data_IF_608194107609
#
_entry.id   IF_608194107609
#
_cell.length_a   1.000
_cell.length_b   1.000
_cell.length_c   1.000
_cell.angle_alpha   90.00
_cell.angle_beta   90.00
_cell.angle_gamma   90.00
#
_symmetry.space_group_name_H-M   'P 1'
#
loop_
_entity.id
_entity.type
_entity.pdbx_description
1 polymer ?
#
# COMPACT_ATOMS: atom_id res chain seq x y z
N UNK A 1 34.93 3.31 18.69
CA UNK A 1 33.39 3.46 19.86
C UNK A 1 32.97 4.80 19.07
N UNK A 2 33.23 5.09 17.67
CA UNK A 2 32.01 6.56 17.44
C UNK A 2 31.37 5.89 16.23
N UNK A 3 31.19 4.76 15.56
CA UNK A 3 30.76 4.44 14.57
C UNK A 3 28.76 3.66 14.46
N UNK A 4 28.83 3.32 16.14
CA UNK A 4 28.01 2.93 16.38
C UNK A 4 26.61 3.38 16.38
N UNK A 5 27.36 5.20 17.40
CA UNK A 5 25.64 6.03 17.17
C UNK A 5 25.32 6.71 15.79
N UNK A 6 26.10 6.56 14.78
CA UNK A 6 25.42 7.30 13.75
C UNK A 6 24.79 6.59 13.24
N UNK A 7 24.74 5.47 13.48
CA UNK A 7 23.51 4.56 12.32
C UNK A 7 22.11 4.98 12.80
N UNK A 8 21.66 5.02 14.15
CA UNK A 8 20.50 5.29 14.60
C UNK A 8 20.27 6.60 15.06
N UNK A 9 21.37 7.68 14.53
CA UNK A 9 21.06 8.90 14.42
C UNK A 9 20.53 9.79 12.73
N UNK A 10 21.07 8.66 11.86
CA UNK A 10 20.59 9.32 10.52
C UNK A 10 19.43 8.65 10.39
N UNK A 11 19.20 7.17 10.94
CA UNK A 11 17.72 6.42 11.20
C UNK A 11 16.87 7.79 11.26
N UNK A 12 16.58 7.61 12.92
CA UNK A 12 15.98 8.50 13.52
C UNK A 12 15.51 10.07 13.28
N UNK A 13 16.72 10.53 12.32
CA UNK A 13 16.93 12.17 12.43
C UNK A 13 16.29 12.17 10.68
N UNK A 14 16.60 10.92 9.36
CA UNK A 14 16.32 11.27 8.48
C UNK A 14 14.66 10.73 8.39
N UNK A 15 13.90 10.22 9.17
CA UNK A 15 13.05 9.56 9.52
C UNK A 15 12.13 10.70 9.83
N UNK A 16 12.30 11.96 10.81
CA UNK A 16 11.86 12.82 11.13
C UNK A 16 11.58 14.18 10.06
N UNK A 17 13.13 13.83 9.74
CA UNK A 17 13.16 15.45 8.41
C UNK A 17 11.91 15.46 7.19
N UNK A 18 11.74 13.82 6.71
CA UNK A 18 11.12 13.48 5.86
C UNK A 18 9.60 13.85 6.35
N UNK A 19 9.25 13.21 7.83
CA UNK A 19 7.45 13.52 8.36
C UNK A 19 7.42 14.87 8.52
N UNK A 20 8.39 15.69 8.80
CA UNK A 20 8.56 17.40 8.89
C UNK A 20 8.49 17.89 7.78
N UNK A 21 9.22 17.30 6.50
CA UNK A 21 8.71 18.06 4.87
C UNK A 21 7.35 17.53 4.67
N UNK A 22 6.86 16.72 4.76
CA UNK A 22 5.68 15.65 4.45
C UNK A 22 4.09 16.43 4.90
N UNK A 23 4.71 16.90 6.27
CA UNK A 23 3.75 18.00 7.15
C UNK A 23 3.87 19.53 6.27
N UNK A 24 4.63 19.61 6.08
CA UNK A 24 4.71 20.93 5.92
C UNK A 24 4.51 21.11 4.51
N UNK A 25 4.34 20.13 3.51
CA UNK A 25 4.04 20.17 1.97
C UNK A 25 2.36 20.37 2.33
N UNK A 26 1.69 19.59 3.20
CA UNK A 26 0.54 19.06 3.08
C UNK A 26 -0.18 20.45 4.06
N UNK A 27 0.39 21.27 4.58
CA UNK A 27 0.09 23.27 4.80
C UNK A 27 0.51 24.19 4.25
N UNK A 28 1.09 23.88 3.39
CA UNK A 28 1.72 24.59 2.35
C UNK A 28 -0.01 24.57 1.16
N UNK A 29 0.15 23.24 1.01
CA UNK A 29 -1.04 22.89 -0.56
C UNK A 29 -2.54 23.49 0.44
N UNK A 30 -2.68 23.39 1.53
CA UNK A 30 -4.18 24.05 2.47
C UNK A 30 -4.06 25.48 2.14
N UNK A 31 -3.53 26.18 2.55
CA UNK A 31 -2.85 27.19 2.40
C UNK A 31 -3.14 28.00 0.87
N UNK A 32 -2.27 27.18 0.24
CA UNK A 32 -2.57 27.92 -1.50
C UNK A 32 -3.75 28.00 -2.02
N UNK A 33 -4.26 26.79 -1.44
CA UNK A 33 -6.01 26.62 -1.81
C UNK A 33 -7.02 27.69 -0.99
N UNK A 34 -6.21 28.13 0.10
CA UNK A 34 -7.34 29.37 0.73
C UNK A 34 -7.04 30.96 -0.16
N UNK A 35 -5.52 31.20 -0.26
CA UNK A 35 -5.30 32.34 -1.16
C UNK A 35 -6.08 32.34 -2.37
N UNK A 36 -6.11 31.15 -3.37
CA UNK A 36 -6.98 31.54 -4.82
C UNK A 36 -8.23 31.37 -4.23
N UNK A 37 -8.90 31.61 -3.29
CA UNK A 37 -10.28 32.01 -3.59
C UNK A 37 -11.19 30.59 -3.35
N UNK A 38 -10.43 29.54 -4.35
CA UNK A 38 -11.46 28.13 -4.42
C UNK A 38 -11.35 27.37 -3.00
N UNK A 39 -13.01 27.17 -2.95
CA UNK A 39 -13.56 26.71 -1.54
C UNK A 39 -12.90 24.96 -2.20
N UNK A 40 -12.21 24.58 -0.73
CA UNK A 40 -12.28 23.07 -1.19
C UNK A 40 -13.19 22.05 -0.98
N UNK A 41 -14.31 22.63 -1.13
CA UNK A 41 -15.79 22.47 -1.46
C UNK A 41 -15.99 22.27 -3.10
N UNK A 42 -15.42 23.31 -4.23
CA UNK A 42 -16.06 23.10 -5.60
C UNK A 42 -14.49 22.15 -6.33
N UNK A 43 -13.63 21.47 -5.44
CA UNK A 43 -12.68 20.58 -5.84
C UNK A 43 -12.72 19.40 -5.17
N UNK A 44 -14.24 18.99 -4.42
CA UNK A 44 -15.35 17.93 -3.90
C UNK A 44 -15.69 17.91 -5.54
N UNK A 45 -15.75 18.61 -6.69
CA UNK A 45 -16.18 17.79 -7.56
C UNK A 45 -15.77 17.62 -8.93
N UNK A 46 -14.66 16.68 -8.13
CA UNK A 46 -13.50 15.58 -9.27
C UNK A 46 -13.70 14.46 -9.05
N UNK A 47 -14.37 13.14 -9.61
CA UNK A 47 -14.35 12.49 -9.09
C UNK A 47 -13.46 11.28 -8.68
N UNK A 48 -12.08 11.84 -9.44
CA UNK A 48 -10.93 11.19 -9.20
C UNK A 48 -10.60 11.26 -7.74
N UNK A 49 -10.80 12.40 -7.18
CA UNK A 49 -10.21 12.56 -5.28
C UNK A 49 -10.90 11.70 -4.30
N UNK A 50 -12.49 11.78 -4.91
CA UNK A 50 -12.97 10.71 -4.12
C UNK A 50 -12.29 9.64 -4.04
N UNK A 51 -11.54 8.89 -5.07
CA UNK A 51 -11.24 7.60 -4.48
C UNK A 51 -9.93 7.82 -4.04
N UNK A 52 -9.15 9.02 -3.35
CA UNK A 52 -8.35 9.16 -2.34
C UNK A 52 -8.86 9.70 -0.88
N UNK A 53 -10.20 9.44 -0.53
CA UNK A 53 -10.56 9.35 0.88
C UNK A 53 -10.95 8.02 1.34
N UNK A 54 -9.91 7.50 2.06
CA UNK A 54 -9.79 6.57 2.51
C UNK A 54 -10.87 5.49 2.43
N UNK A 55 -10.40 5.24 1.09
CA UNK A 55 -10.91 4.22 0.15
C UNK A 55 -11.12 2.75 1.09
N UNK A 56 -12.77 2.03 1.22
CA UNK A 56 -12.74 1.17 1.80
C UNK A 56 -12.06 -0.20 0.40
N UNK A 57 -11.64 0.00 -0.62
CA UNK A 57 -10.79 -0.51 -1.80
C UNK A 57 -9.32 -0.68 -0.91
N UNK A 58 -8.82 0.02 -0.17
CA UNK A 58 -7.39 0.00 0.30
C UNK A 58 -7.05 -0.97 1.59
N UNK A 59 -8.06 -1.11 2.21
CA UNK A 59 -8.52 -1.84 2.71
C UNK A 59 -8.40 -3.82 2.28
N UNK A 60 -9.74 -3.57 1.16
CA UNK A 60 -9.59 -5.04 0.73
C UNK A 60 -8.17 -4.90 -0.38
N UNK A 61 -7.53 -3.93 -0.84
CA UNK A 61 -6.08 -4.67 -1.21
C UNK A 61 -5.43 -5.65 -0.36
N UNK A 62 -4.99 -5.16 0.55
CA UNK A 62 -4.39 -5.72 1.73
C UNK A 62 -4.30 -6.92 2.42
N UNK A 63 -6.27 -6.70 2.69
CA UNK A 63 -6.66 -8.12 3.12
C UNK A 63 -6.56 -9.22 2.48
N UNK A 64 -6.71 -8.33 1.12
CA UNK A 64 -7.11 -9.79 -0.19
C UNK A 64 -5.28 -10.33 -0.09
N UNK A 65 -4.68 -9.33 -0.41
CA UNK A 65 -2.93 -9.53 -0.36
C UNK A 65 -2.72 -10.66 0.48
N UNK A 66 -2.99 -9.83 1.81
CA UNK A 66 -2.51 -11.02 2.96
C UNK A 66 -3.04 -12.52 3.10
N UNK A 67 -4.29 -12.46 2.62
CA UNK A 67 -5.29 -14.03 2.70
C UNK A 67 -4.81 -15.00 1.82
N UNK A 68 -4.29 -14.28 0.14
CA UNK A 68 -3.89 -15.36 -0.59
C UNK A 68 -2.34 -15.94 -0.36
N UNK A 69 -1.58 -14.58 0.43
CA UNK A 69 -0.31 -15.08 0.73
C UNK A 69 -0.22 -16.22 1.82
N UNK A 70 -1.30 -15.83 2.72
CA UNK A 70 -1.25 -16.85 3.36
C UNK A 70 -2.15 -18.14 3.20
N UNK A 71 -2.94 -18.05 2.02
CA UNK A 71 -3.14 -19.28 1.51
C UNK A 71 -1.54 -20.21 0.95
N UNK A 72 -1.32 -19.32 0.15
CA UNK A 72 0.24 -19.38 -0.43
C UNK A 72 1.27 -20.35 0.26
N UNK A 73 1.37 -19.72 1.27
CA UNK A 73 2.13 -20.28 2.64
C UNK A 73 1.78 -22.01 2.93
N UNK A 74 0.44 -21.97 2.86
CA UNK A 74 -0.26 -23.72 3.29
C UNK A 74 0.17 -24.20 2.30
N UNK A 75 -0.20 -24.09 1.04
CA UNK A 75 -0.65 -24.64 -0.28
C UNK A 75 1.20 -24.56 -0.24
N UNK A 76 2.10 -23.93 -0.25
CA UNK A 76 3.80 -24.49 -0.11
C UNK A 76 4.43 -25.20 0.20
N UNK A 77 4.04 -25.30 1.62
CA UNK A 77 4.19 -26.28 2.62
C UNK A 77 3.89 -27.79 2.15
N UNK A 78 2.46 -27.63 1.93
CA UNK A 78 1.91 -28.95 1.43
C UNK A 78 2.30 -29.46 0.59
N UNK A 79 3.45 -28.63 -0.61
CA UNK A 79 3.55 -28.53 -2.21
C UNK A 79 5.09 -29.86 -1.79
N UNK A 80 5.85 -28.95 -0.96
CA UNK A 80 7.18 -29.20 -0.54
C UNK A 80 7.42 -30.88 0.08
N UNK A 81 6.55 -30.91 0.92
CA UNK A 81 6.37 -32.14 1.34
C UNK A 81 5.74 -33.31 0.45
N UNK A 82 5.16 -33.12 -0.65
CA UNK A 82 4.23 -33.93 -1.30
C UNK A 82 5.60 -34.02 -2.69
N UNK A 83 6.49 -32.97 -3.46
CA UNK A 83 7.27 -33.36 -4.36
C UNK A 83 8.72 -33.41 -3.63
N UNK A 84 9.36 -33.14 -2.45
CA UNK A 84 10.25 -32.86 -1.84
C UNK A 84 11.86 -31.98 -2.49
N UNK A 85 10.62 -30.85 -3.38
CA UNK A 85 11.58 -30.03 -4.04
C UNK A 85 11.79 -28.65 -2.81
N UNK A 86 12.99 -28.64 -2.48
CA UNK A 86 14.19 -28.18 -1.19
C UNK A 86 13.70 -26.25 -1.43
N UNK A 87 13.35 -25.40 -0.68
CA UNK A 87 13.48 -24.35 -0.30
C UNK A 87 12.92 -23.27 -1.32
N UNK A 88 12.85 -23.46 -2.60
CA UNK A 88 12.75 -22.91 -3.81
C UNK A 88 11.16 -22.38 -4.22
N UNK A 89 9.66 -23.63 -3.51
CA UNK A 89 8.92 -23.75 -3.71
C UNK A 89 7.76 -22.73 -2.94
N UNK A 90 8.12 -22.74 -1.42
CA UNK A 90 7.54 -21.49 -0.88
C UNK A 90 7.17 -20.16 -1.36
N UNK A 91 8.49 -19.43 -1.66
CA UNK A 91 8.85 -17.85 -2.31
C UNK A 91 7.96 -17.90 -3.56
N UNK A 92 7.90 -19.00 -4.80
CA UNK A 92 7.05 -19.29 -5.56
C UNK A 92 5.47 -19.27 -6.13
N UNK A 93 5.24 -19.85 -4.46
CA UNK A 93 3.59 -20.55 -3.83
C UNK A 93 3.10 -18.84 -3.78
N UNK A 94 4.31 -18.28 -2.87
CA UNK A 94 3.31 -17.37 -1.90
C UNK A 94 3.73 -15.90 -2.96
N UNK A 95 4.94 -15.76 -4.26
CA UNK A 95 3.97 -14.48 -5.69
C UNK A 95 3.08 -15.34 -5.99
N UNK A 96 2.63 -16.05 -6.35
CA UNK A 96 2.08 -16.79 -7.52
C UNK A 96 0.28 -16.73 -6.79
N UNK A 97 0.11 -16.64 -5.68
CA UNK A 97 -1.01 -16.63 -4.62
C UNK A 97 -1.59 -14.59 -4.66
N UNK A 98 -0.38 -13.85 -4.15
CA UNK A 98 -0.30 -13.07 -3.85
C UNK A 98 -0.48 -12.24 -5.59
N UNK A 99 -0.04 -12.36 -6.91
CA UNK A 99 -0.16 -12.06 -7.87
C UNK A 99 -1.34 -12.17 -8.27
N UNK A 100 -2.22 -13.41 -7.80
CA UNK A 100 -3.08 -13.91 -8.31
C UNK A 100 -4.51 -12.83 -7.36
N UNK A 101 -4.02 -12.19 -6.03
CA UNK A 101 -5.05 -11.14 -5.38
C UNK A 101 -4.59 -9.87 -5.89
N UNK A 102 -4.21 -9.65 -6.72
CA UNK A 102 -3.73 -8.50 -7.39
C UNK A 102 -4.38 -8.58 -8.31
N UNK A 103 -4.78 -9.42 -9.21
CA UNK A 103 -5.53 -9.51 -10.42
C UNK A 103 -6.82 -9.70 -9.80
N UNK A 104 -7.26 -10.21 -8.82
CA UNK A 104 -9.03 -10.28 -7.89
C UNK A 104 -9.03 -8.67 -7.82
N UNK A 105 -8.47 -7.90 -6.80
CA UNK A 105 -8.61 -7.17 -6.40
C UNK A 105 -8.71 -5.58 -7.66
N UNK A 106 -8.07 -6.01 -8.42
CA UNK A 106 -8.29 -5.01 -9.91
C UNK A 106 -9.62 -5.60 -10.43
N UNK A 107 -9.89 -6.86 -10.93
CA UNK A 107 -11.41 -7.14 -11.21
C UNK A 107 -12.01 -6.32 -10.42
N UNK A 108 -12.43 -6.44 -9.15
CA UNK A 108 -13.68 -5.80 -8.16
C UNK A 108 -13.65 -4.59 -8.37
N UNK A 109 -12.39 -3.77 -8.02
CA UNK A 109 -12.01 -2.43 -7.97
C UNK A 109 -13.25 -2.26 -9.27
N UNK A 110 -12.56 -2.89 -10.02
CA UNK A 110 -13.09 -2.40 -11.84
C UNK A 110 -14.31 -2.41 -11.82
N UNK A 111 -15.11 -3.22 -11.49
CA UNK A 111 -16.17 -3.58 -11.72
C UNK A 111 -17.37 -2.16 -11.08
N UNK A 112 -16.58 -1.86 -9.86
CA UNK A 112 -17.03 -0.72 -8.27
C UNK A 112 -17.38 0.74 -9.44
N UNK A 113 -16.25 0.80 -9.70
CA UNK A 113 -15.93 1.53 -10.97
C UNK A 113 -17.07 2.39 -12.18
N UNK A 114 -17.66 1.32 -12.32
CA UNK A 114 -18.67 1.04 -13.81
C UNK A 114 -19.80 1.30 -12.98
N UNK A 115 -20.49 1.17 -12.39
CA UNK A 115 -21.40 1.30 -11.48
C UNK A 115 -22.22 2.55 -10.73
N UNK A 116 -21.02 3.47 -10.51
CA UNK A 116 -20.94 5.10 -10.37
C UNK A 116 -20.79 5.75 -11.81
#
# INVERSE_FOLDING_TARGET
>A
MNGEFLIPVFLFGGTAAVLVVYFNNRHKERMAMIEKGVSPAEFKGTPLREMLRANPLSSLKWGLLTMFVGIGLMVGTFLERSLYWHDSVYPACMLIFGGLALILFYWIASRKFKAD
#
